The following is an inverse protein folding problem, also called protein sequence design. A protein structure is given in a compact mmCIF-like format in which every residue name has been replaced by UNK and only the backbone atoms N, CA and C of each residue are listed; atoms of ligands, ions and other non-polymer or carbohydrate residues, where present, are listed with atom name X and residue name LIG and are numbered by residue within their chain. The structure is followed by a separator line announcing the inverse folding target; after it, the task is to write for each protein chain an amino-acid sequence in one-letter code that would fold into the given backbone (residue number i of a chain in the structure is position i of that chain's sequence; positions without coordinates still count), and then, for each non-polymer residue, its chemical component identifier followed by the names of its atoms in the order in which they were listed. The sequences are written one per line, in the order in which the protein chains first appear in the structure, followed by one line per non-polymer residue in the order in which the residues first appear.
data_IF_821403244204
#
_entry.id   IF_821403244204
#
_cell.length_a   1.000
_cell.length_b   1.000
_cell.length_c   1.000
_cell.angle_alpha   90.00
_cell.angle_beta   90.00
_cell.angle_gamma   90.00
#
_symmetry.space_group_name_H-M   'P 1'
#
loop_
_entity.id
_entity.type
_entity.pdbx_description
1 polymer ?
#
# COMPACT_ATOMS: atom_id res chain seq x y z
N UNK A 1 -26.58 3.41 8.42
CA UNK A 1 -25.74 2.50 9.54
C UNK A 1 -24.55 1.65 8.87
N UNK A 2 -23.39 2.30 9.19
CA UNK A 2 -22.46 1.29 8.64
C UNK A 2 -22.07 -0.16 9.59
N UNK A 3 -23.15 -1.04 9.12
CA UNK A 3 -22.67 -2.70 9.62
C UNK A 3 -21.51 -2.70 9.79
N UNK A 4 -21.25 -3.17 11.24
CA UNK A 4 -19.90 -3.43 11.66
C UNK A 4 -19.52 -5.02 10.88
N UNK A 5 -18.09 -4.66 10.41
CA UNK A 5 -18.04 -6.21 10.01
C UNK A 5 -18.00 -7.50 10.36
N UNK A 6 -18.99 -8.06 9.74
CA UNK A 6 -19.14 -9.77 10.21
C UNK A 6 -18.14 -10.33 11.69
N UNK A 7 -16.57 -10.05 10.98
CA UNK A 7 -15.12 -10.22 11.51
C UNK A 7 -15.61 -9.91 12.77
N UNK A 8 -16.28 -8.86 13.31
CA UNK A 8 -16.23 -7.74 14.79
C UNK A 8 -17.30 -8.88 15.45
N UNK A 9 -17.46 -9.21 15.45
CA UNK A 9 -19.26 -10.01 15.59
C UNK A 9 -18.88 -11.21 16.71
N UNK A 10 -19.05 -11.61 17.99
CA UNK A 10 -18.70 -12.67 18.07
C UNK A 10 -19.75 -13.67 17.94
N UNK A 11 -19.42 -14.99 17.56
CA UNK A 11 -20.14 -15.95 16.92
C UNK A 11 -21.09 -16.83 18.03
N UNK A 12 -20.90 -16.96 19.17
CA UNK A 12 -21.63 -17.19 20.35
C UNK A 12 -22.86 -15.86 20.76
N UNK A 13 -22.60 -14.64 21.42
CA UNK A 13 -23.31 -13.36 21.51
C UNK A 13 -23.99 -13.35 20.35
N UNK A 14 -23.39 -13.05 19.13
CA UNK A 14 -23.82 -11.97 17.96
C UNK A 14 -23.38 -10.42 18.33
N UNK A 15 -22.76 -10.42 19.50
CA UNK A 15 -23.01 -9.19 19.88
C UNK A 15 -21.30 -8.88 19.73
N UNK A 16 -21.33 -7.33 19.38
CA UNK A 16 -19.39 -6.86 18.79
C UNK A 16 -18.53 -7.20 20.14
N UNK A 17 -17.18 -7.79 19.97
CA UNK A 17 -16.59 -8.38 20.84
C UNK A 17 -15.74 -7.07 21.64
N UNK A 18 -15.54 -6.97 22.90
CA UNK A 18 -14.84 -6.25 23.95
C UNK A 18 -13.51 -7.04 24.59
N UNK A 19 -13.37 -8.39 24.81
CA UNK A 19 -12.38 -8.97 25.00
C UNK A 19 -12.34 -10.15 24.10
N UNK A 20 -11.90 -9.98 22.90
CA UNK A 20 -11.39 -11.31 21.84
C UNK A 20 -10.54 -12.23 22.19
N UNK A 21 -10.96 -13.23 22.47
CA UNK A 21 -9.37 -14.41 22.02
C UNK A 21 -10.12 -15.41 20.98
N UNK A 22 -8.80 -16.15 21.10
CA UNK A 22 -8.59 -16.53 19.58
C UNK A 22 -8.16 -18.52 19.80
N UNK A 23 -9.14 -19.11 19.41
CA UNK A 23 -8.60 -20.41 19.68
C UNK A 23 -7.42 -20.97 18.39
N UNK A 24 -6.97 -22.49 18.60
CA UNK A 24 -5.72 -22.77 17.77
C UNK A 24 -6.36 -22.97 16.11
N UNK A 25 -7.35 -22.97 16.22
CA UNK A 25 -7.96 -23.04 14.88
C UNK A 25 -8.17 -21.97 13.70
N UNK A 26 -7.74 -20.64 14.53
CA UNK A 26 -8.35 -19.37 14.08
C UNK A 26 -9.60 -18.20 14.11
N UNK A 27 -10.57 -19.05 15.21
CA UNK A 27 -11.68 -18.54 15.16
C UNK A 27 -11.35 -17.51 16.38
N UNK A 28 -12.31 -16.39 16.53
CA UNK A 28 -12.30 -15.29 17.45
C UNK A 28 -13.79 -15.25 18.06
N UNK A 29 -13.65 -15.00 19.65
CA UNK A 29 -14.57 -15.49 20.57
C UNK A 29 -14.82 -14.25 21.58
N UNK A 30 -15.86 -13.74 21.92
CA UNK A 30 -15.69 -13.16 22.94
C UNK A 30 -15.51 -14.02 24.54
N UNK A 31 -14.38 -13.41 25.25
CA UNK A 31 -13.46 -14.13 26.26
C UNK A 31 -14.92 -14.99 26.89
N UNK A 32 -15.78 -14.09 27.90
CA UNK A 32 -16.97 -14.70 28.90
C UNK A 32 -17.54 -15.52 28.07
N UNK A 33 -18.20 -15.27 27.05
CA UNK A 33 -18.83 -16.42 26.57
C UNK A 33 -18.14 -17.68 25.97
N UNK A 34 -16.38 -18.14 25.36
CA UNK A 34 -16.25 -19.18 25.43
C UNK A 34 -16.20 -19.44 26.44
N UNK A 35 -15.36 -18.91 27.83
CA UNK A 35 -15.15 -19.42 28.58
C UNK A 35 -16.44 -19.97 29.62
N UNK A 36 -17.49 -19.74 29.37
CA UNK A 36 -18.94 -20.27 29.76
C UNK A 36 -19.60 -21.09 28.84
N UNK A 37 -19.10 -21.34 27.72
CA UNK A 37 -19.35 -22.29 26.94
C UNK A 37 -18.50 -23.42 27.47
N UNK A 38 -17.29 -23.52 27.61
CA UNK A 38 -16.18 -24.34 27.87
C UNK A 38 -16.87 -25.11 28.88
N UNK A 39 -17.45 -24.75 29.77
CA UNK A 39 -17.53 -25.28 31.11
C UNK A 39 -18.85 -26.00 30.89
N UNK A 40 -19.53 -26.13 29.93
CA UNK A 40 -20.71 -27.31 29.72
C UNK A 40 -20.23 -28.25 28.03
N UNK A 41 -19.02 -27.76 27.80
CA UNK A 41 -18.65 -27.66 26.40
C UNK A 41 -17.01 -28.37 26.11
N UNK A 42 -16.70 -29.30 26.24
CA UNK A 42 -14.94 -29.74 26.20
C UNK A 42 -14.50 -29.29 24.70
N UNK A 43 -15.33 -28.28 23.73
CA UNK A 43 -15.59 -28.21 22.14
C UNK A 43 -15.51 -27.07 21.41
N UNK A 44 -14.96 -26.71 20.43
CA UNK A 44 -15.38 -25.54 19.56
C UNK A 44 -16.58 -25.25 19.34
N UNK A 45 -17.39 -23.95 19.30
CA UNK A 45 -18.69 -23.70 18.98
C UNK A 45 -18.32 -23.95 17.55
N UNK A 46 -17.84 -23.69 17.21
CA UNK A 46 -17.63 -23.63 15.21
C UNK A 46 -17.08 -24.90 15.13
N UNK A 47 -16.01 -25.34 15.21
CA UNK A 47 -15.25 -26.41 14.17
C UNK A 47 -15.56 -27.49 15.01
N UNK A 48 -16.48 -27.89 16.21
CA UNK A 48 -16.78 -28.63 16.92
C UNK A 48 -15.10 -29.85 17.27
N UNK A 49 -14.66 -28.91 17.42
CA UNK A 49 -12.87 -29.92 17.49
C UNK A 49 -12.56 -29.67 19.39
N UNK A 50 -11.85 -30.69 19.74
CA UNK A 50 -11.45 -30.63 21.02
C UNK A 50 -11.14 -29.26 21.51
N UNK A 51 -11.46 -28.36 22.28
CA UNK A 51 -10.83 -27.44 22.84
C UNK A 51 -11.19 -26.83 24.14
N UNK A 52 -10.25 -26.56 24.80
CA UNK A 52 -9.72 -25.87 26.57
C UNK A 52 -9.51 -24.74 26.39
N UNK A 53 -9.90 -24.33 28.02
CA UNK A 53 -9.98 -22.78 28.12
C UNK A 53 -7.86 -22.37 28.28
N UNK A 54 -6.99 -23.19 28.12
CA UNK A 54 -5.57 -22.88 28.04
C UNK A 54 -5.36 -22.82 26.48
N UNK A 55 -6.14 -23.50 25.67
CA UNK A 55 -5.49 -23.61 24.46
C UNK A 55 -6.19 -21.79 23.81
N UNK A 56 -6.45 -21.12 24.64
CA UNK A 56 -7.13 -19.74 23.99
C UNK A 56 -5.98 -18.66 24.47
N UNK A 57 -5.92 -17.74 23.12
CA UNK A 57 -4.86 -16.73 23.31
C UNK A 57 -5.90 -15.69 23.31
N UNK A 58 -5.53 -14.01 24.12
CA UNK A 58 -6.15 -12.74 23.71
C UNK A 58 -5.44 -12.26 21.96
N UNK A 59 -6.27 -12.18 21.65
CA UNK A 59 -6.22 -11.80 20.01
C UNK A 59 -6.33 -10.01 20.07
N UNK A 60 -5.29 -9.68 20.84
CA UNK A 60 -4.56 -8.20 20.48
C UNK A 60 -4.79 -7.34 19.70
N UNK A 61 -4.69 -7.58 18.50
CA UNK A 61 -5.08 -6.99 16.99
C UNK A 61 -6.16 -6.97 17.02
N UNK A 62 -7.19 -7.98 17.36
CA UNK A 62 -8.66 -7.42 16.96
C UNK A 62 -9.36 -6.63 17.84
N UNK A 63 -8.97 -6.52 19.22
CA UNK A 63 -9.37 -6.05 20.10
C UNK A 63 -9.09 -4.07 20.03
N UNK A 64 -7.82 -4.05 19.13
CA UNK A 64 -7.52 -2.68 18.78
C UNK A 64 -8.43 -2.45 17.56
N UNK A 65 -8.24 -3.06 16.96
CA UNK A 65 -9.43 -3.00 15.36
C UNK A 65 -10.72 -2.82 15.88
N UNK A 66 -11.76 -3.49 16.88
CA UNK A 66 -13.06 -3.40 17.62
C UNK A 66 -12.77 -2.06 17.92
N UNK A 67 -11.80 -1.53 18.40
CA UNK A 67 -11.75 -0.06 19.79
C UNK A 67 -11.61 1.11 18.71
N UNK A 68 -10.95 0.61 17.55
CA UNK A 68 -10.72 1.46 16.83
C UNK A 68 -12.05 1.85 15.73
N UNK A 69 -12.63 1.27 15.36
CA UNK A 69 -14.18 0.96 14.92
C UNK A 69 -15.47 1.64 16.07
N UNK A 70 -14.93 1.24 17.47
CA UNK A 70 -15.93 1.77 18.06
C UNK A 70 -15.49 3.64 18.02
N UNK A 71 -14.42 4.06 18.05
CA UNK A 71 -13.96 5.38 18.30
C UNK A 71 -14.23 6.16 17.13
N UNK A 72 -14.61 5.57 16.34
CA UNK A 72 -15.09 5.94 15.08
C UNK A 72 -16.30 6.47 14.46
N UNK A 73 -16.99 5.34 15.47
CA UNK A 73 -18.49 5.56 15.36
C UNK A 73 -19.18 6.56 16.23
N UNK A 74 -18.24 6.62 17.53
CA UNK A 74 -18.71 7.52 18.73
C UNK A 74 -18.46 9.30 18.46
N UNK A 75 -17.65 9.38 16.95
CA UNK A 75 -17.06 10.38 16.97
C UNK A 75 -18.28 10.83 15.26
N UNK A 76 -18.73 10.14 15.27
CA UNK A 76 -20.49 10.05 14.40
C UNK A 76 -21.51 11.16 14.56
N UNK A 77 -21.52 10.77 15.93
CA UNK A 77 -22.90 11.98 16.40
C UNK A 77 -23.12 13.05 17.65
N UNK A 78 -22.07 14.11 17.33
CA UNK A 78 -22.15 15.07 17.72
C UNK A 78 -21.60 15.97 16.29
N UNK A 79 -22.79 16.96 15.88
CA UNK A 79 -23.18 18.21 15.06
C UNK A 79 -22.03 19.18 16.11
N UNK A 80 -20.98 19.21 16.62
CA UNK A 80 -20.49 20.28 17.48
C UNK A 80 -19.12 20.56 16.68
N UNK A 81 -18.60 21.61 16.04
CA UNK A 81 -17.78 21.86 15.97
C UNK A 81 -16.40 21.18 16.02
N UNK A 82 -15.67 20.49 14.66
CA UNK A 82 -14.39 20.29 14.21
C UNK A 82 -13.36 20.94 15.67
N UNK A 83 -12.34 20.72 15.71
CA UNK A 83 -11.02 20.64 16.61
C UNK A 83 -10.45 21.46 15.67
N UNK A 84 -9.93 22.94 16.05
CA UNK A 84 -9.43 23.87 15.40
C UNK A 84 -8.38 23.11 14.79
N UNK A 85 -8.14 23.17 13.23
CA UNK A 85 -7.28 22.30 12.69
C UNK A 85 -5.82 23.14 13.13
N UNK A 86 -5.25 22.65 14.10
CA UNK A 86 -3.73 22.96 14.60
C UNK A 86 -3.33 23.12 13.09
N UNK A 87 -2.88 23.89 12.04
CA UNK A 87 -2.61 24.02 10.83
C UNK A 87 -1.07 24.13 11.24
N UNK A 88 0.06 23.20 11.98
CA UNK A 88 1.55 22.73 11.72
C UNK A 88 2.25 22.78 10.51
N UNK A 89 2.62 24.60 10.64
CA UNK A 89 3.03 24.86 9.46
C UNK A 89 2.10 25.31 8.58
N UNK A 90 2.05 26.87 8.63
CA UNK A 90 0.99 27.76 7.43
C UNK A 90 1.97 27.83 6.58
N UNK A 91 2.17 27.11 5.42
CA UNK A 91 2.38 27.50 4.30
C UNK A 91 0.68 28.06 3.41
N UNK A 92 0.95 29.38 3.62
CA UNK A 92 -0.36 30.01 2.91
C UNK A 92 -0.09 30.27 1.22
N UNK A 93 -0.70 28.88 0.63
CA UNK A 93 -1.54 28.82 -0.70
C UNK A 93 -2.54 29.72 -1.37
N UNK A 94 -2.39 30.61 -2.50
CA UNK A 94 -3.69 31.71 -3.00
C UNK A 94 -4.18 30.63 -3.79
N UNK A 95 -4.77 29.42 -3.02
CA UNK A 95 -6.03 29.01 -3.78
C UNK A 95 -7.05 29.30 -4.72
N UNK A 96 -7.30 29.35 -6.06
CA UNK A 96 -8.35 30.12 -6.55
C UNK A 96 -9.44 29.12 -6.42
N UNK A 97 -10.53 29.10 -5.68
CA UNK A 97 -11.88 28.23 -5.78
C UNK A 97 -13.63 28.72 -6.02
N UNK A 98 -13.44 27.88 -6.83
CA UNK A 98 -15.08 28.48 -7.90
C UNK A 98 -15.80 27.45 -7.25
N UNK A 99 -16.94 27.84 -6.59
CA UNK A 99 -18.28 27.00 -6.79
C UNK A 99 -19.21 27.36 -7.76
N UNK A 100 -20.01 26.59 -8.50
CA UNK A 100 -21.38 26.37 -9.31
C UNK A 100 -21.89 25.79 -8.65
N UNK A 101 -23.57 25.90 -8.92
CA UNK A 101 -24.67 24.87 -8.44
C UNK A 101 -25.58 24.71 -10.01
N UNK A 102 -25.95 23.46 -9.70
CA UNK A 102 -26.30 22.63 -11.13
C UNK A 102 -27.24 21.48 -10.91
N UNK A 103 -28.20 21.69 -11.60
CA UNK A 103 -29.08 19.99 -11.17
C UNK A 103 -29.01 19.17 -9.63
N UNK A 104 -29.07 19.93 -8.87
CA UNK A 104 -28.85 19.88 -7.09
C UNK A 104 -27.54 19.48 -7.05
N UNK A 105 -26.27 19.72 -7.63
CA UNK A 105 -24.93 19.15 -7.11
C UNK A 105 -24.36 20.50 -6.98
N UNK A 106 -23.57 20.66 -5.97
CA UNK A 106 -22.77 21.76 -6.43
C UNK A 106 -21.07 21.51 -7.04
N UNK A 107 -20.98 22.05 -7.61
CA UNK A 107 -19.58 21.66 -8.41
C UNK A 107 -18.33 22.54 -7.58
N UNK A 108 -17.80 21.92 -7.28
CA UNK A 108 -16.74 22.96 -6.50
C UNK A 108 -15.13 22.41 -7.66
N UNK A 109 -14.96 23.35 -7.89
CA UNK A 109 -13.29 23.10 -8.38
C UNK A 109 -12.33 24.09 -7.49
N UNK A 110 -11.68 23.42 -7.19
CA UNK A 110 -10.15 24.19 -6.29
C UNK A 110 -8.75 24.17 -7.65
N UNK A 111 -8.83 25.39 -7.96
CA UNK A 111 -7.52 25.44 -8.66
C UNK A 111 -5.78 25.77 -7.71
N UNK A 112 -5.32 24.98 -7.64
CA UNK A 112 -3.88 25.36 -7.31
C UNK A 112 -3.40 26.19 -7.63
N UNK A 113 -2.55 27.21 -6.68
CA UNK A 113 -1.60 28.41 -7.23
C UNK A 113 -0.74 27.96 -8.46
N UNK A 114 -0.55 28.21 -9.29
CA UNK A 114 0.19 28.05 -10.34
C UNK A 114 2.00 28.24 -9.60
N UNK A 115 2.77 26.48 -9.16
CA UNK A 115 3.52 27.27 -8.42
C UNK A 115 4.98 27.80 -8.77
N UNK A 116 4.80 28.92 -7.89
CA UNK A 116 6.05 29.94 -8.07
C UNK A 116 7.36 29.70 -8.05
N UNK A 117 8.05 29.15 -8.91
CA UNK A 117 9.34 28.75 -9.22
C UNK A 117 9.07 27.76 -10.00
N UNK A 118 10.59 27.01 -9.92
CA UNK A 118 11.04 25.49 -11.08
C UNK A 118 11.10 24.64 -10.01
N UNK A 119 10.16 23.51 -10.07
CA UNK A 119 10.60 22.50 -9.18
C UNK A 119 11.91 22.30 -8.95
N UNK A 120 12.05 21.78 -7.50
CA UNK A 120 13.36 21.58 -6.84
C UNK A 120 13.97 20.51 -7.54
N UNK A 121 15.13 20.28 -8.67
CA UNK A 121 15.98 19.48 -8.61
C UNK A 121 15.77 18.23 -7.90
N UNK A 122 15.85 17.13 -8.27
CA UNK A 122 15.60 15.57 -7.88
C UNK A 122 16.73 14.75 -8.46
N UNK A 123 16.84 14.03 -7.60
CA UNK A 123 17.84 13.20 -7.77
C UNK A 123 17.36 11.45 -7.51
N UNK A 124 17.01 10.46 -8.90
CA UNK A 124 15.76 9.29 -7.94
C UNK A 124 17.34 7.81 -8.99
N UNK A 125 17.09 7.23 -7.58
CA UNK A 125 17.85 5.77 -7.67
C UNK A 125 16.39 4.58 -8.01
N UNK A 126 16.43 4.25 -9.29
CA UNK A 126 15.71 3.24 -9.33
C UNK A 126 16.37 1.91 -9.60
N UNK A 127 16.20 0.93 -8.14
CA UNK A 127 16.38 0.44 -7.85
C UNK A 127 15.93 -1.47 -8.16
N UNK A 128 16.20 -2.31 -9.44
CA UNK A 128 15.10 -2.68 -10.06
C UNK A 128 15.63 -4.19 -10.05
N UNK A 129 14.88 -5.28 -9.36
CA UNK A 129 14.89 -6.37 -9.17
C UNK A 129 15.09 -7.06 -10.50
N UNK A 130 15.73 -7.72 -10.91
CA UNK A 130 16.12 -8.90 -12.22
C UNK A 130 16.25 -10.40 -11.88
N UNK A 131 16.12 -11.02 -10.75
CA UNK A 131 15.98 -12.38 -10.69
C UNK A 131 14.69 -12.78 -11.36
N UNK A 132 15.37 -14.36 -11.11
CA UNK A 132 14.42 -14.83 -12.61
C UNK A 132 12.80 -15.16 -11.75
N UNK A 133 12.57 -14.80 -10.92
CA UNK A 133 10.87 -14.55 -10.18
C UNK A 133 10.43 -13.45 -11.37
N UNK A 134 11.27 -12.34 -11.95
CA UNK A 134 10.48 -11.14 -12.93
C UNK A 134 10.27 -11.54 -14.33
N UNK A 135 10.76 -12.43 -14.80
CA UNK A 135 10.07 -13.84 -15.81
C UNK A 135 9.06 -14.19 -15.64
N UNK A 136 8.47 -14.12 -14.59
CA UNK A 136 7.11 -14.33 -14.70
C UNK A 136 6.01 -14.00 -15.12
N UNK A 137 4.88 -14.34 -16.28
CA UNK A 137 4.12 -13.63 -17.16
C UNK A 137 2.79 -13.28 -16.38
N UNK A 138 2.39 -11.84 -16.80
CA UNK A 138 1.69 -11.15 -15.82
C UNK A 138 0.21 -11.46 -16.35
N UNK A 139 -1.04 -12.44 -15.26
CA UNK A 139 -1.96 -12.62 -15.59
C UNK A 139 -2.93 -11.45 -15.68
N UNK A 140 -3.17 -10.50 -16.59
CA UNK A 140 -4.83 -9.58 -16.88
C UNK A 140 -5.90 -10.09 -16.31
N UNK A 141 -6.34 -10.48 -15.38
CA UNK A 141 -7.39 -10.05 -14.86
C UNK A 141 -8.43 -9.55 -15.36
N UNK A 142 -9.12 -10.24 -16.92
CA UNK A 142 -10.16 -9.27 -17.73
C UNK A 142 -11.41 -9.32 -16.85
N UNK A 143 -12.12 -8.46 -16.96
CA UNK A 143 -13.98 -8.70 -16.80
C UNK A 143 -14.74 -9.35 -17.90
N UNK A 144 -14.01 -9.92 -18.89
CA UNK A 144 -14.97 -10.54 -19.42
C UNK A 144 -13.70 -12.26 -19.83
N UNK A 145 -14.55 -13.89 -19.74
CA UNK A 145 -14.02 -14.60 -19.93
C UNK A 145 -12.56 -15.47 -20.49
N UNK A 146 -12.62 -14.49 -21.60
CA UNK A 146 -11.62 -14.25 -22.58
C UNK A 146 -10.35 -13.93 -22.17
N UNK A 147 -9.39 -14.65 -21.34
CA UNK A 147 -7.62 -15.03 -21.56
C UNK A 147 -7.46 -14.30 -22.26
N UNK A 148 -7.18 -13.52 -22.83
CA UNK A 148 -6.64 -12.69 -24.05
C UNK A 148 -5.00 -12.10 -22.91
N UNK A 149 -4.23 -12.95 -22.67
CA UNK A 149 -3.05 -13.31 -22.28
C UNK A 149 -2.21 -12.09 -23.10
N UNK A 150 -1.80 -10.91 -22.68
CA UNK A 150 -0.56 -9.96 -23.13
C UNK A 150 0.96 -11.25 -22.46
N UNK A 151 1.63 -11.49 -23.38
CA UNK A 151 3.02 -12.33 -23.08
C UNK A 151 3.95 -11.10 -22.83
N UNK A 152 3.92 -10.37 -21.34
CA UNK A 152 5.11 -9.30 -20.81
C UNK A 152 4.89 -9.91 -20.00
N UNK A 153 5.91 -10.03 -19.49
CA UNK A 153 6.61 -10.60 -18.23
C UNK A 153 6.50 -9.30 -17.07
N UNK A 154 6.67 -9.35 -15.67
CA UNK A 154 7.02 -8.66 -14.78
C UNK A 154 8.17 -7.71 -14.99
N UNK A 155 9.03 -8.09 -15.55
CA UNK A 155 10.08 -7.09 -15.78
C UNK A 155 10.00 -6.40 -16.95
N UNK A 156 8.93 -6.63 -17.92
CA UNK A 156 8.76 -6.00 -19.18
C UNK A 156 7.71 -4.90 -18.76
N UNK A 157 7.00 -5.07 -17.91
CA UNK A 157 6.26 -3.92 -17.06
C UNK A 157 7.02 -3.43 -15.73
N UNK A 158 8.17 -3.34 -15.62
CA UNK A 158 9.21 -2.84 -14.82
C UNK A 158 9.62 -1.32 -15.36
N UNK A 159 9.98 -2.43 -16.71
CA UNK A 159 10.72 -1.15 -17.43
C UNK A 159 9.57 -0.12 -18.50
N UNK A 160 8.11 -0.48 -18.49
CA UNK A 160 7.59 0.36 -18.82
C UNK A 160 6.99 1.51 -17.79
N UNK A 161 6.67 1.06 -16.50
CA UNK A 161 7.14 2.29 -15.95
C UNK A 161 8.24 2.71 -15.90
N UNK A 162 9.73 2.35 -15.33
CA UNK A 162 10.71 2.69 -15.34
C UNK A 162 11.03 4.22 -16.99
N UNK A 163 10.37 3.65 -17.97
CA UNK A 163 10.22 4.63 -18.89
C UNK A 163 9.45 5.91 -18.73
N UNK A 164 8.01 5.46 -18.07
CA UNK A 164 7.08 6.54 -17.46
C UNK A 164 8.02 7.39 -16.58
N UNK A 165 8.79 6.88 -15.81
CA UNK A 165 9.49 8.03 -15.08
C UNK A 165 10.70 8.93 -16.07
N UNK A 166 11.06 7.88 -16.22
CA UNK A 166 12.50 8.51 -17.55
C UNK A 166 11.66 9.85 -17.82
N UNK A 167 10.39 9.69 -18.69
CA UNK A 167 9.59 10.46 -19.00
C UNK A 167 9.54 11.66 -18.56
N UNK A 168 9.23 11.54 -17.45
CA UNK A 168 8.24 12.42 -16.26
C UNK A 168 9.39 13.28 -16.27
N UNK A 169 10.52 13.28 -15.88
CA UNK A 169 11.89 13.94 -15.37
C UNK A 169 12.05 14.89 -16.40
N UNK A 170 11.94 15.92 -15.64
CA UNK A 170 12.95 17.28 -16.19
C UNK A 170 14.85 17.45 -16.54
N UNK A 171 14.91 17.88 -17.25
CA UNK A 171 16.48 18.57 -17.61
C UNK A 171 17.29 18.82 -16.18
N UNK A 172 16.68 19.15 -15.27
CA UNK A 172 16.90 19.60 -14.08
C UNK A 172 16.84 18.41 -12.90
N UNK A 173 16.50 17.22 -13.17
CA UNK A 173 16.57 15.86 -12.37
C UNK A 173 17.53 15.22 -12.74
N UNK A 174 17.93 14.26 -11.88
CA UNK A 174 19.15 13.29 -12.29
C UNK A 174 18.31 12.01 -12.22
N UNK A 175 19.09 11.27 -12.64
CA UNK A 175 18.48 9.58 -12.31
C UNK A 175 19.77 8.72 -12.53
N UNK A 176 19.91 7.58 -11.92
CA UNK A 176 20.35 6.12 -11.67
C UNK A 176 19.91 4.96 -11.70
N UNK A 177 19.65 4.05 -12.44
CA UNK A 177 19.27 3.19 -12.40
C UNK A 177 20.47 1.70 -11.92
N UNK A 178 20.40 1.10 -11.02
CA UNK A 178 20.53 -0.11 -10.62
C UNK A 178 19.72 -1.32 -10.82
N UNK A 179 20.61 -2.34 -10.97
CA UNK A 179 19.85 -3.68 -11.02
C UNK A 179 20.34 -4.50 -9.99
N UNK A 180 19.54 -5.48 -10.01
CA UNK A 180 20.36 -6.45 -8.55
C UNK A 180 19.37 -8.17 -8.78
N UNK A 181 20.60 -8.94 -8.61
CA UNK A 181 19.94 -10.28 -8.76
C UNK A 181 20.78 -10.75 -7.61
N UNK A 182 21.84 -11.86 -7.87
CA UNK A 182 23.10 -12.30 -6.70
C UNK A 182 23.56 -11.38 -6.40
N UNK A 183 23.76 -10.02 -7.22
CA UNK A 183 24.61 -8.50 -6.44
C UNK A 183 23.75 -8.02 -7.50
N UNK A 184 24.35 -6.52 -6.64
CA UNK A 184 23.82 -5.27 -7.70
C UNK A 184 24.61 -4.83 -8.30
N UNK A 185 24.06 -4.27 -9.93
CA UNK A 185 24.96 -3.79 -10.71
C UNK A 185 24.46 -2.51 -10.81
N UNK A 186 25.66 -1.22 -10.93
CA UNK A 186 25.41 0.09 -11.70
C UNK A 186 24.86 0.16 -13.24
N UNK A 187 23.54 0.27 -13.61
CA UNK A 187 23.23 0.02 -15.08
C UNK A 187 23.30 1.19 -15.70
N UNK A 188 23.09 2.07 -15.15
CA UNK A 188 23.03 3.36 -15.45
C UNK A 188 23.50 4.60 -14.30
N UNK A 189 24.45 5.08 -14.53
CA UNK A 189 25.13 6.10 -13.24
C UNK A 189 24.58 7.25 -13.21
N UNK A 190 24.13 7.86 -11.84
CA UNK A 190 23.72 9.50 -12.08
C UNK A 190 24.37 10.10 -13.06
N UNK A 191 23.34 10.82 -13.94
CA UNK A 191 23.16 11.69 -14.95
C UNK A 191 22.05 12.22 -14.69
N UNK A 192 22.16 13.83 -15.73
CA UNK A 192 20.91 14.94 -15.74
C UNK A 192 19.83 14.15 -16.75
N UNK A 193 18.62 14.00 -16.73
CA UNK A 193 17.67 13.92 -17.66
C UNK A 193 17.58 14.96 -18.77
N UNK A 194 18.57 15.61 -19.72
CA UNK A 194 18.99 15.87 -20.46
C UNK A 194 18.38 14.99 -21.78
N UNK A 195 18.03 15.69 -23.52
CA UNK A 195 17.71 14.94 -23.90
C UNK A 195 18.63 13.58 -24.57
N UNK A 196 20.02 13.78 -24.29
CA UNK A 196 21.35 12.72 -24.30
C UNK A 196 21.24 11.74 -23.35
N UNK A 197 21.46 12.34 -22.09
CA UNK A 197 21.14 11.44 -20.69
C UNK A 197 19.72 10.36 -20.70
N UNK A 198 18.95 11.11 -21.36
CA UNK A 198 17.04 10.52 -21.14
C UNK A 198 17.18 9.11 -22.85
N UNK A 199 17.98 9.56 -23.64
CA UNK A 199 18.30 8.33 -24.40
C UNK A 199 19.26 7.11 -24.68
N UNK A 200 19.95 7.47 -23.33
CA UNK A 200 20.93 6.66 -22.61
C UNK A 200 20.32 5.74 -21.82
N UNK A 201 19.72 6.44 -20.47
CA UNK A 201 18.52 5.60 -19.99
C UNK A 201 18.23 5.08 -20.30
N UNK A 202 17.36 5.28 -21.64
CA UNK A 202 16.39 4.37 -22.25
C UNK A 202 16.90 3.05 -22.54
N UNK A 203 18.63 3.01 -23.35
CA UNK A 203 19.23 2.26 -24.05
C UNK A 203 19.69 1.12 -22.63
N UNK A 204 20.30 1.72 -21.84
CA UNK A 204 20.74 1.00 -20.77
C UNK A 204 19.48 0.06 -20.25
N UNK A 205 18.26 0.66 -20.19
CA UNK A 205 17.50 0.09 -19.77
C UNK A 205 16.98 -1.10 -20.61
N UNK A 206 16.97 -1.44 -21.50
CA UNK A 206 16.51 -2.50 -22.88
C UNK A 206 17.26 -3.19 -22.89
N UNK A 207 18.71 -2.79 -21.98
CA UNK A 207 19.94 -3.90 -21.96
C UNK A 207 19.46 -4.83 -20.55
N UNK A 208 18.45 -4.61 -19.76
CA UNK A 208 18.18 -5.03 -18.60
C UNK A 208 17.86 -6.88 -18.83
N UNK A 209 18.55 -7.85 -18.86
CA UNK A 209 18.44 -9.35 -18.67
C UNK A 209 18.18 -9.65 -17.45
N UNK A 210 17.07 -10.75 -17.53
CA UNK A 210 17.12 -11.77 -15.82
C UNK A 210 17.89 -12.68 -15.98
N UNK A 211 18.86 -12.58 -14.48
CA UNK A 211 19.43 -13.48 -14.01
C UNK A 211 19.50 -13.55 -12.78
N UNK A 212 19.59 -14.58 -11.92
CA UNK A 212 20.22 -14.95 -10.61
C UNK A 212 19.13 -15.04 -9.97
N UNK A 213 19.49 -14.84 -8.16
CA UNK A 213 18.36 -15.13 -6.86
C UNK A 213 18.02 -13.58 -6.87
N UNK A 214 17.65 -12.95 -5.46
CA UNK A 214 16.70 -12.21 -4.78
C UNK A 214 17.93 -11.60 -4.04
N UNK A 215 18.91 -10.37 -3.92
CA UNK A 215 20.11 -10.11 -3.35
C UNK A 215 19.46 -8.88 -3.10
N UNK A 216 18.59 -8.51 -2.53
CA UNK A 216 18.20 -7.13 -2.15
C UNK A 216 18.60 -5.74 -1.32
N UNK A 217 19.38 -6.93 -0.54
CA UNK A 217 20.14 -5.84 0.34
C UNK A 217 21.66 -4.94 -0.68
N UNK A 218 22.14 -5.84 -1.49
CA UNK A 218 22.70 -5.38 -2.13
C UNK A 218 22.50 -4.18 -2.93
N UNK A 219 21.43 -4.55 -3.65
CA UNK A 219 20.58 -3.76 -4.57
C UNK A 219 19.88 -2.51 -3.53
N UNK A 220 20.12 -2.59 -2.23
CA UNK A 220 19.31 -1.40 -1.77
C UNK A 220 20.71 -0.21 -1.15
N UNK A 221 21.94 -0.77 -0.88
CA UNK A 221 23.53 -1.03 -0.38
C UNK A 221 23.74 0.14 -1.74
N UNK A 222 24.24 -0.57 -2.86
CA UNK A 222 24.46 0.05 -3.70
C UNK A 222 23.85 1.68 -4.21
N UNK A 223 22.03 1.31 -4.52
CA UNK A 223 21.82 2.21 -4.78
C UNK A 223 21.40 3.70 -3.96
N UNK A 224 21.62 3.37 -2.18
CA UNK A 224 21.76 4.36 -1.93
C UNK A 224 23.76 5.06 -2.01
N UNK A 225 24.57 4.42 -1.95
CA UNK A 225 25.92 4.65 -2.29
C UNK A 225 26.11 5.39 -3.72
N UNK A 226 25.23 5.46 -4.26
CA UNK A 226 25.35 6.00 -5.65
C UNK A 226 24.25 7.19 -5.43
N UNK A 227 23.98 7.64 -4.54
CA UNK A 227 22.86 9.21 -4.53
C UNK A 227 24.39 9.82 -3.03
N UNK A 228 25.37 9.35 -2.65
CA UNK A 228 25.98 9.87 -1.93
C UNK A 228 27.18 10.65 -2.48
#
# INVERSE_FOLDING_TARGET
MADPSSSFLCPITRELMTDPVIDPDGNSYERSAIEDWLKQHSTSPITRTPLRLNDLRPNRALRESIEEYRNKQSSSNTITKSKPITIVNNQSFDLKVTSSWLNDFTHISIQPPEGIGIRAPCDICCVVDTSGSMSTNVEIQGTSNDKEGCNLSQLDLVKHALKTIIHSLTQNDRLSIVSFADCAVIVFELHQMDDEGRSNALAALEKLDENGSTNLWDGLKTGVDVLV
#
